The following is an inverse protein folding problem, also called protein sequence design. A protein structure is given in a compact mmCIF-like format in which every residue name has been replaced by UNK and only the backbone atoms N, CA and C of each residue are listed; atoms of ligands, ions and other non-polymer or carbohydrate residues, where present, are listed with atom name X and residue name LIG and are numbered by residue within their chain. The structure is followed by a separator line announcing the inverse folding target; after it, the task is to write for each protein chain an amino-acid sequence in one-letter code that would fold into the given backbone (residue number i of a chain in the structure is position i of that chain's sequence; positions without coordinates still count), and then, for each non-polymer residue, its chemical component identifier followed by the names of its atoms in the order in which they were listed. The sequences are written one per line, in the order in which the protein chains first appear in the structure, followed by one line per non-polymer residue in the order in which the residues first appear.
data_IF_615694469865
#
_entry.id   IF_615694469865
#
_cell.length_a   1.000
_cell.length_b   1.000
_cell.length_c   1.000
_cell.angle_alpha   90.00
_cell.angle_beta   90.00
_cell.angle_gamma   90.00
#
_symmetry.space_group_name_H-M   'P 1'
#
loop_
_entity.id
_entity.type
_entity.pdbx_description
1 polymer ?
#
# COMPACT_ATOMS: atom_id res chain seq x y z
N UNK A 1 -5.76 19.87 20.30
CA UNK A 1 -7.28 19.26 19.25
C UNK A 1 -6.02 17.64 18.85
N UNK A 2 -6.78 16.50 18.73
CA UNK A 2 -6.34 15.53 18.41
C UNK A 2 -6.76 15.00 16.77
N UNK A 3 -5.17 15.14 16.54
CA UNK A 3 -5.57 14.83 15.18
C UNK A 3 -5.42 13.65 14.74
N UNK A 4 -6.30 12.98 13.78
CA UNK A 4 -6.93 11.18 13.33
C UNK A 4 -6.80 11.14 11.96
N UNK A 5 -5.75 10.18 11.37
CA UNK A 5 -6.29 9.59 10.32
C UNK A 5 -6.32 8.36 10.74
N UNK A 6 -7.87 7.82 8.99
CA UNK A 6 -7.42 6.29 8.88
C UNK A 6 -6.89 5.83 8.26
N UNK A 7 -6.22 4.98 8.10
CA UNK A 7 -5.49 4.31 6.81
C UNK A 7 -6.01 2.66 6.92
N UNK A 8 -6.10 2.51 5.09
CA UNK A 8 -7.00 1.09 5.44
C UNK A 8 -6.07 0.57 3.94
N UNK A 9 -4.85 0.00 4.28
CA UNK A 9 -4.02 -0.75 3.36
C UNK A 9 -4.29 -2.16 2.90
N UNK A 10 -4.14 -2.65 1.68
CA UNK A 10 -4.70 -3.52 0.67
C UNK A 10 -3.41 -4.89 0.66
N UNK A 11 -3.43 -5.66 1.29
CA UNK A 11 -2.55 -6.70 1.15
C UNK A 11 -2.71 -8.06 0.10
N UNK A 12 -2.22 -8.38 -0.27
CA UNK A 12 -2.15 -9.78 -1.83
C UNK A 12 -1.94 -10.94 -0.42
N UNK A 13 -2.83 -10.99 0.37
CA UNK A 13 -2.97 -12.25 1.47
C UNK A 13 -4.36 -12.13 2.18
N UNK A 14 -4.85 -13.79 1.56
CA UNK A 14 -6.34 -13.97 2.25
C UNK A 14 -6.48 -15.13 2.76
N UNK A 15 -5.53 -16.10 2.85
CA UNK A 15 -5.33 -17.60 3.34
C UNK A 15 -4.16 -17.78 4.67
N UNK A 16 -2.89 -17.36 4.26
CA UNK A 16 -2.25 -18.00 5.65
C UNK A 16 -2.10 -16.76 6.69
N UNK A 17 -2.44 -17.47 7.86
CA UNK A 17 -2.62 -16.48 8.99
C UNK A 17 -1.86 -16.35 9.69
N UNK A 18 -0.55 -16.58 9.36
CA UNK A 18 0.68 -16.54 9.91
C UNK A 18 1.49 -14.96 9.30
N UNK A 19 0.80 -14.76 8.16
CA UNK A 19 1.33 -13.67 7.19
C UNK A 19 -0.20 -12.46 8.03
N UNK A 20 -1.02 -12.48 7.84
CA UNK A 20 -2.10 -11.95 8.71
C UNK A 20 -1.68 -11.26 10.00
N UNK A 21 -1.03 -12.17 10.72
CA UNK A 21 -0.74 -11.92 12.42
C UNK A 21 -0.05 -11.31 12.48
N UNK A 22 1.33 -11.57 11.28
CA UNK A 22 2.32 -10.52 11.22
C UNK A 22 2.30 -9.01 10.49
N UNK A 23 0.94 -8.95 10.07
CA UNK A 23 0.81 -7.47 9.14
C UNK A 23 -0.08 -7.43 10.33
N UNK A 24 -0.74 -7.42 10.98
CA UNK A 24 -1.72 -7.03 12.72
C UNK A 24 -0.76 -6.63 13.38
N UNK A 25 0.80 -7.38 13.76
CA UNK A 25 1.29 -7.63 15.08
C UNK A 25 2.47 -6.01 14.50
N UNK A 26 2.38 -5.92 13.36
CA UNK A 26 3.50 -4.46 13.15
C UNK A 26 2.56 -3.55 12.86
N UNK A 27 1.49 -3.83 12.61
CA UNK A 27 0.33 -2.24 12.81
C UNK A 27 -0.02 -1.88 14.36
N UNK A 28 -0.20 -3.02 14.93
CA UNK A 28 -0.61 -3.44 16.39
C UNK A 28 0.97 -2.55 17.85
N UNK A 29 1.58 -2.66 16.72
CA UNK A 29 3.20 -2.58 17.40
C UNK A 29 3.39 -1.04 17.97
N UNK A 30 3.16 -0.12 16.80
CA UNK A 30 3.26 1.34 16.84
C UNK A 30 2.22 2.16 18.19
N UNK A 31 2.95 2.64 19.00
CA UNK A 31 2.32 3.49 20.13
C UNK A 31 0.79 4.47 19.57
N UNK A 32 -0.27 4.30 19.52
CA UNK A 32 -1.24 5.60 19.09
C UNK A 32 -1.85 4.82 18.30
N UNK A 33 -1.36 4.10 17.69
CA UNK A 33 -2.77 3.07 16.56
C UNK A 33 -3.76 2.29 17.37
N UNK A 34 -4.84 2.14 16.53
CA UNK A 34 -5.79 1.52 17.05
C UNK A 34 -6.25 0.99 15.64
N UNK A 35 -6.18 -0.32 15.64
CA UNK A 35 -6.76 -1.67 14.78
C UNK A 35 -8.22 -1.79 15.08
N UNK A 36 -8.88 -1.41 13.97
CA UNK A 36 -10.47 -0.96 13.88
C UNK A 36 -10.86 -2.60 13.63
N UNK A 37 -10.71 -3.00 12.16
CA UNK A 37 -10.92 -4.04 11.84
C UNK A 37 -9.94 -4.73 10.71
N UNK A 38 -10.56 -6.29 10.38
CA UNK A 38 -9.17 -6.94 9.50
C UNK A 38 -10.40 -8.11 8.75
N UNK A 39 -10.58 -7.32 7.16
CA UNK A 39 -11.28 -8.48 6.61
C UNK A 39 -10.06 -9.04 6.09
N UNK A 40 -10.06 -10.31 5.67
CA UNK A 40 -9.76 -11.31 5.09
C UNK A 40 -10.85 -12.19 3.71
N UNK A 41 -10.37 -12.49 2.69
CA UNK A 41 -11.16 -12.82 1.81
C UNK A 41 -10.64 -13.95 1.26
N UNK A 42 -10.34 -15.26 1.01
CA UNK A 42 -9.80 -16.34 0.77
C UNK A 42 -9.88 -16.59 -1.17
N UNK A 43 -11.20 -15.91 -1.52
CA UNK A 43 -11.41 -16.34 -2.85
C UNK A 43 -10.40 -15.61 -3.85
N UNK A 44 -10.52 -13.89 -2.93
CA UNK A 44 -9.96 -12.97 -3.25
C UNK A 44 -8.76 -12.95 -3.21
N UNK A 45 -8.27 -13.87 -2.34
CA UNK A 45 -6.73 -13.74 -1.88
C UNK A 45 -6.56 -12.68 -1.20
N UNK A 46 -6.91 -11.44 -0.60
CA UNK A 46 -7.03 -10.12 -0.18
C UNK A 46 -7.26 -10.19 1.11
N UNK A 47 -6.65 -8.97 1.69
CA UNK A 47 -7.20 -8.42 3.01
C UNK A 47 -7.17 -6.83 3.22
N UNK A 48 -7.85 -7.07 4.02
CA UNK A 48 -8.14 -5.20 4.12
C UNK A 48 -7.96 -4.90 5.48
N UNK A 49 -6.86 -4.24 6.36
CA UNK A 49 -6.62 -3.69 7.26
C UNK A 49 -7.09 -1.73 7.24
N UNK A 50 -7.88 -2.22 8.25
CA UNK A 50 -8.15 -0.57 9.03
C UNK A 50 -8.12 -0.55 10.26
N UNK A 51 -7.05 1.03 10.20
CA UNK A 51 -6.67 1.47 11.38
C UNK A 51 -6.70 3.03 11.39
N UNK A 52 -6.82 3.31 12.82
CA UNK A 52 -7.06 5.17 12.75
C UNK A 52 -5.55 5.00 14.19
N UNK A 53 -5.37 6.46 13.97
CA UNK A 53 -4.05 7.34 14.78
C UNK A 53 -3.86 8.22 14.38
N UNK A 54 -2.65 9.29 15.03
CA UNK A 54 -1.79 10.40 14.96
C UNK A 54 -1.50 10.32 13.23
N UNK A 55 -1.70 10.91 12.43
CA UNK A 55 -0.70 10.93 11.07
C UNK A 55 0.65 10.64 11.15
N UNK A 56 1.56 10.72 11.99
CA UNK A 56 2.71 10.01 11.30
C UNK A 56 3.00 9.10 12.47
N UNK A 57 2.05 8.43 13.34
CA UNK A 57 1.81 6.99 14.02
C UNK A 57 1.26 6.18 12.49
N UNK A 58 0.10 6.45 11.93
CA UNK A 58 -0.71 5.58 11.16
C UNK A 58 0.64 5.76 9.99
N UNK A 59 1.60 6.63 9.43
CA UNK A 59 1.86 5.91 8.53
C UNK A 59 3.21 5.22 8.79
N UNK A 60 4.05 5.06 10.40
CA UNK A 60 4.66 4.29 10.68
C UNK A 60 4.13 2.87 10.74
N UNK A 61 2.59 2.79 11.37
CA UNK A 61 2.11 1.10 11.14
C UNK A 61 2.32 0.38 9.76
N UNK A 62 1.48 1.80 8.82
CA UNK A 62 1.47 1.35 7.44
C UNK A 62 3.02 0.74 6.66
N UNK A 63 4.34 1.92 7.31
CA UNK A 63 4.89 1.33 6.60
C UNK A 63 5.84 0.10 7.04
N UNK A 64 5.91 -0.38 8.53
CA UNK A 64 6.01 -1.23 9.34
C UNK A 64 4.89 -2.59 8.28
N UNK A 65 4.13 -2.97 8.44
CA UNK A 65 3.17 -3.71 7.51
C UNK A 65 3.16 -3.65 5.73
N UNK A 66 3.74 -2.73 5.67
CA UNK A 66 4.55 -3.20 4.10
C UNK A 66 5.82 -3.75 4.11
N UNK A 67 6.75 -3.21 4.67
CA UNK A 67 7.83 -4.41 5.48
C UNK A 67 7.50 -5.60 5.41
N UNK A 68 6.76 -6.13 6.34
CA UNK A 68 6.36 -7.07 6.66
C UNK A 68 5.45 -8.52 5.58
N UNK A 69 5.05 -7.36 4.30
CA UNK A 69 4.28 -7.82 3.27
C UNK A 69 5.72 -8.02 2.40
N UNK A 70 6.22 -7.41 1.97
CA UNK A 70 7.58 -7.60 1.39
C UNK A 70 8.39 -8.53 1.39
N UNK A 71 8.19 -8.69 3.10
CA UNK A 71 9.23 -10.05 3.40
C UNK A 71 8.74 -11.66 3.42
N UNK A 72 7.23 -11.54 3.36
CA UNK A 72 6.43 -12.48 3.60
C UNK A 72 5.23 -13.13 2.11
N UNK A 73 5.19 -12.06 1.53
CA UNK A 73 4.21 -12.18 0.31
C UNK A 73 5.01 -11.98 -0.85
N UNK A 74 5.16 -13.46 -1.83
CA UNK A 74 5.53 -13.78 -2.99
C UNK A 74 4.80 -13.77 -3.81
N UNK A 75 3.88 -12.48 -4.67
CA UNK A 75 3.38 -12.41 -5.90
C UNK A 75 3.68 -12.85 -7.04
N UNK A 76 4.88 -14.20 -6.99
CA UNK A 76 5.15 -14.82 -8.36
C UNK A 76 4.07 -16.35 -7.82
N UNK A 77 3.73 -16.58 -6.91
CA UNK A 77 3.02 -17.27 -6.18
C UNK A 77 1.71 -16.89 -6.19
N UNK A 78 1.69 -15.87 -6.13
CA UNK A 78 -0.43 -15.13 -5.61
C UNK A 78 -1.06 -15.53 -6.97
N UNK A 79 -1.95 -16.18 -6.40
CA UNK A 79 -3.32 -16.71 -7.23
C UNK A 79 -4.64 -15.84 -6.38
N UNK A 80 -5.37 -15.51 -7.19
CA UNK A 80 -6.55 -14.87 -6.25
C UNK A 80 -7.55 -14.10 -7.55
N UNK A 81 -8.78 -14.13 -7.46
CA UNK A 81 -10.04 -13.58 -8.32
C UNK A 81 -9.70 -11.62 -7.89
N UNK A 82 -9.14 -11.18 -7.26
CA UNK A 82 -9.08 -9.61 -6.87
C UNK A 82 -8.09 -9.29 -8.13
N UNK A 83 -7.91 -8.18 -8.88
CA UNK A 83 -6.83 -7.54 -9.53
C UNK A 83 -6.00 -6.98 -8.42
N UNK A 84 -4.30 -7.15 -8.74
CA UNK A 84 -3.16 -6.78 -7.62
C UNK A 84 -2.10 -6.46 -8.43
N UNK A 85 -1.00 -5.60 -8.10
CA UNK A 85 0.20 -5.37 -8.94
C UNK A 85 1.26 -5.25 -7.11
N UNK A 86 0.81 -5.07 -6.46
CA UNK A 86 1.83 -5.38 -4.98
C UNK A 86 1.35 -6.50 -3.99
N UNK A 87 2.16 -7.05 -3.35
CA UNK A 87 1.78 -7.61 -1.68
C UNK A 87 1.35 -6.33 -1.06
N UNK A 88 1.52 -5.47 -0.63
CA UNK A 88 1.18 -4.44 -0.22
C UNK A 88 0.26 -3.32 -1.70
N UNK A 89 -0.61 -3.76 -2.02
CA UNK A 89 -1.34 -3.27 -3.45
C UNK A 89 -1.68 -1.33 -2.99
N UNK A 90 -2.79 -0.96 -2.52
CA UNK A 90 -2.66 0.36 -2.21
C UNK A 90 -2.59 0.93 -0.18
N UNK A 91 -2.33 1.86 -0.07
CA UNK A 91 -1.77 2.57 1.34
C UNK A 91 -3.40 3.65 1.01
N UNK A 92 -4.23 4.09 1.14
CA UNK A 92 -4.87 5.25 1.47
C UNK A 92 -4.59 6.06 2.57
N UNK A 93 -4.67 7.53 2.90
CA UNK A 93 -4.61 7.86 4.16
C UNK A 93 -6.19 8.68 4.03
N UNK A 94 -7.42 8.22 4.81
CA UNK A 94 -8.03 9.33 5.00
C UNK A 94 -8.72 10.18 6.08
N UNK A 95 -9.05 12.19 6.37
CA UNK A 95 -8.88 12.47 7.41
C UNK A 95 -10.01 12.20 8.25
N UNK A 96 -10.28 12.19 9.05
CA UNK A 96 -10.97 11.88 10.09
C UNK A 96 -11.18 13.50 11.24
N UNK A 97 -10.31 13.67 12.41
CA UNK A 97 -10.59 14.59 12.90
C UNK A 97 -9.65 15.41 12.69
N UNK A 98 -9.48 16.52 13.29
CA UNK A 98 -8.37 17.70 13.56
C UNK A 98 -7.51 17.62 12.08
N UNK A 99 -7.61 16.91 10.72
CA UNK A 99 -6.44 16.25 9.36
C UNK A 99 -6.92 16.92 8.09
N UNK A 100 -6.20 17.48 7.20
CA UNK A 100 -6.93 17.90 6.19
C UNK A 100 -6.59 17.06 5.12
N UNK A 101 -7.13 17.40 4.14
CA UNK A 101 -6.92 16.29 2.91
C UNK A 101 -5.62 16.54 2.59
N UNK A 102 -5.34 17.51 2.56
CA UNK A 102 -3.44 18.26 2.04
C UNK A 102 -2.72 17.67 2.72
N UNK A 103 -2.97 17.37 3.92
CA UNK A 103 -2.14 16.73 4.91
C UNK A 103 -2.45 15.25 5.02
N UNK A 104 -3.52 14.44 4.44
CA UNK A 104 -3.09 13.32 3.76
C UNK A 104 -2.85 12.81 3.03
N UNK A 105 -2.29 13.73 1.83
CA UNK A 105 -1.89 14.00 0.20
C UNK A 105 -0.38 14.06 0.83
N UNK A 106 0.14 14.66 1.57
CA UNK A 106 1.58 15.13 2.25
C UNK A 106 2.08 14.23 2.60
N UNK A 107 1.37 13.13 3.61
CA UNK A 107 1.80 11.86 4.34
C UNK A 107 1.50 10.86 3.24
N UNK A 108 1.11 10.68 2.39
CA UNK A 108 1.22 9.97 1.70
C UNK A 108 2.36 9.49 0.38
N UNK A 109 2.51 10.89 -0.13
CA UNK A 109 4.01 11.29 -0.40
C UNK A 109 5.43 11.02 0.17
N UNK A 110 5.31 11.52 1.72
CA UNK A 110 6.24 10.66 2.78
C UNK A 110 6.55 9.36 3.08
N UNK A 111 5.25 8.38 2.89
CA UNK A 111 5.37 7.60 2.79
C UNK A 111 5.69 7.08 1.77
N UNK A 112 5.80 7.05 0.52
CA UNK A 112 5.85 6.73 -0.78
C UNK A 112 7.22 7.09 -1.04
N UNK A 113 7.74 8.37 -0.75
CA UNK A 113 9.21 8.20 -0.81
C UNK A 113 10.06 7.10 -0.36
N UNK A 114 9.73 7.31 1.16
CA UNK A 114 10.04 6.10 2.16
C UNK A 114 10.09 4.63 1.32
N UNK A 115 9.49 4.11 1.31
CA UNK A 115 8.64 2.79 1.12
C UNK A 115 9.71 2.63 -0.02
N UNK A 116 9.81 4.11 -1.49
CA UNK A 116 10.71 3.59 -2.40
C UNK A 116 12.29 3.57 -2.70
N UNK A 117 12.59 4.64 -0.96
CA UNK A 117 13.83 4.52 -0.69
C UNK A 117 14.67 2.65 0.07
N UNK A 118 13.29 2.99 1.19
CA UNK A 118 13.96 1.62 1.93
C UNK A 118 13.55 0.12 1.61
N UNK A 119 12.20 0.13 0.77
CA UNK A 119 12.00 -1.00 0.85
C UNK A 119 11.71 -1.48 -0.66
N UNK A 120 12.63 -0.71 -1.53
CA UNK A 120 12.73 -0.64 -2.81
C UNK A 120 11.40 -1.48 -3.89
N UNK A 121 9.95 -0.83 -3.33
CA UNK A 121 9.19 -1.12 -4.12
C UNK A 121 9.04 0.00 -4.97
N UNK A 122 8.31 0.17 -6.34
CA UNK A 122 7.80 1.32 -6.57
C UNK A 122 7.08 1.77 -6.23
N UNK A 123 6.82 3.40 -6.27
CA UNK A 123 5.16 3.54 -5.51
C UNK A 123 4.47 4.20 -7.05
N UNK A 124 3.43 4.77 -6.69
CA UNK A 124 2.29 5.61 -7.62
C UNK A 124 1.61 6.05 -6.91
N UNK A 125 1.67 7.44 -6.50
CA UNK A 125 0.71 8.30 -5.85
C UNK A 125 -0.20 8.37 -7.03
N UNK A 126 -1.94 8.01 -6.08
CA UNK A 126 -3.19 8.03 -6.39
C UNK A 126 -4.39 9.17 -5.97
N UNK A 127 -5.73 8.93 -6.53
CA UNK A 127 -6.34 9.80 -6.50
C UNK A 127 -5.92 11.59 -5.75
N UNK A 128 -6.02 11.32 -4.92
CA UNK A 128 -5.89 12.95 -4.63
C UNK A 128 -4.56 13.53 -4.31
N UNK A 129 -3.68 12.00 -4.51
CA UNK A 129 -2.45 12.68 -4.36
C UNK A 129 -1.94 12.49 -5.76
N UNK A 130 -2.95 12.05 -6.61
CA UNK A 130 -2.16 11.94 -8.18
C UNK A 130 -1.31 13.01 -8.52
N UNK A 131 0.06 12.48 -9.35
CA UNK A 131 0.79 13.54 -9.68
C UNK A 131 0.41 13.64 -10.93
N UNK A 132 -0.34 12.88 -11.81
CA UNK A 132 -0.89 13.38 -12.98
C UNK A 132 -2.00 12.27 -13.61
N UNK A 133 -3.19 13.16 -14.26
CA UNK A 133 -4.46 12.87 -14.40
C UNK A 133 -5.27 11.18 -14.28
N UNK A 134 -4.25 10.69 -15.23
CA UNK A 134 -4.29 9.49 -15.45
C UNK A 134 -4.63 8.17 -13.80
N UNK A 135 -3.46 8.60 -12.80
CA UNK A 135 -3.45 8.40 -12.01
C UNK A 135 -4.51 8.38 -10.94
N UNK A 136 -5.65 9.04 -10.56
CA UNK A 136 -6.57 9.06 -10.46
C UNK A 136 -7.49 7.96 -9.91
N UNK A 137 -7.66 7.44 -11.37
CA UNK A 137 -7.99 6.16 -11.03
C UNK A 137 -6.88 5.10 -11.02
N UNK A 138 -7.21 4.41 -9.74
CA UNK A 138 -6.53 3.45 -9.42
C UNK A 138 -6.75 2.10 -10.19
N UNK A 139 -7.62 1.72 -11.12
CA UNK A 139 -7.11 0.69 -12.11
C UNK A 139 -6.66 1.13 -13.40
N UNK A 140 -6.34 2.33 -13.43
CA UNK A 140 -5.45 2.85 -14.61
C UNK A 140 -4.04 2.54 -14.25
N UNK A 141 -3.85 2.54 -13.06
CA UNK A 141 -2.36 2.47 -12.62
C UNK A 141 -2.59 0.53 -12.13
N UNK A 142 -3.34 0.02 -11.87
CA UNK A 142 -3.24 -1.87 -11.62
C UNK A 142 -3.23 -2.22 -13.05
N UNK A 143 -3.64 -1.62 -14.23
CA UNK A 143 -4.17 -2.10 -15.42
C UNK A 143 -2.75 -3.03 -15.80
N UNK A 144 -3.26 -4.06 -16.32
CA UNK A 144 -1.89 -5.35 -16.56
C UNK A 144 -1.63 -5.89 -14.79
N UNK A 145 -2.11 -5.46 -13.64
CA UNK A 145 -1.75 -6.23 -12.74
C UNK A 145 0.30 -6.29 -12.26
N UNK A 146 0.56 -7.67 -11.63
CA UNK A 146 1.41 -7.87 -11.49
C UNK A 146 2.16 -8.39 -12.96
N UNK A 147 1.56 -9.43 -13.16
CA UNK A 147 2.52 -9.76 -14.41
C UNK A 147 2.59 -9.07 -15.73
N UNK A 148 1.82 -7.64 -16.05
CA UNK A 148 1.69 -6.85 -17.18
C UNK A 148 2.87 -5.60 -16.57
N UNK A 149 2.66 -5.52 -15.66
CA UNK A 149 3.48 -4.32 -14.70
C UNK A 149 4.67 -4.63 -14.99
N UNK A 150 5.43 -5.45 -14.65
CA UNK A 150 6.43 -6.71 -14.82
C UNK A 150 7.51 -6.08 -16.27
N UNK A 151 6.07 -5.92 -17.42
CA UNK A 151 7.16 -5.61 -18.62
C UNK A 151 6.70 -4.42 -18.62
N UNK A 152 6.43 -3.82 -18.26
CA UNK A 152 5.79 -2.06 -18.84
C UNK A 152 6.63 -1.34 -17.63
N UNK A 153 6.71 -1.28 -16.49
CA UNK A 153 7.77 -0.46 -15.86
C UNK A 153 9.37 -0.66 -15.97
N UNK A 154 9.87 0.69 -16.45
CA UNK A 154 11.28 1.07 -17.09
C UNK A 154 11.24 0.52 -18.35
N UNK A 155 9.97 0.74 -18.86
CA UNK A 155 9.98 0.44 -20.51
C UNK A 155 8.81 1.31 -21.01
N UNK A 156 7.99 1.77 -20.51
CA UNK A 156 6.84 2.55 -20.71
C UNK A 156 6.84 3.61 -19.93
N UNK A 157 7.13 4.77 -20.80
CA UNK A 157 7.08 6.14 -19.66
C UNK A 157 5.67 6.89 -19.06
N UNK A 158 4.67 6.29 -19.70
CA UNK A 158 3.77 5.80 -19.34
C UNK A 158 3.33 5.80 -17.59
N UNK A 159 4.81 4.22 -17.21
CA UNK A 159 4.44 3.52 -16.26
C UNK A 159 5.54 3.92 -15.16
N UNK A 160 6.24 4.92 -15.25
CA UNK A 160 7.46 5.09 -14.72
C UNK A 160 7.00 5.88 -13.26
N UNK A 161 7.15 5.16 -12.47
CA UNK A 161 6.97 5.45 -10.80
C UNK A 161 6.98 6.44 -10.11
N UNK A 162 6.52 7.44 -9.11
CA UNK A 162 6.33 8.80 -8.58
C UNK A 162 7.82 8.59 -7.94
N UNK A 163 7.70 7.10 -6.79
CA UNK A 163 9.21 7.27 -6.15
C UNK A 163 9.58 5.76 -6.16
N UNK A 164 10.79 5.25 -5.77
CA UNK A 164 11.37 4.42 -5.93
C UNK A 164 11.68 3.98 -6.95
N UNK A 165 12.62 2.61 -7.64
CA UNK A 165 13.24 2.45 -8.47
C UNK A 165 12.17 2.23 -9.97
N UNK A 166 12.60 2.61 -10.94
CA UNK A 166 11.98 1.98 -11.86
C UNK A 166 12.06 1.22 -12.75
N UNK A 167 11.78 0.10 -12.04
CA UNK A 167 11.32 -1.22 -12.29
C UNK A 167 10.59 -2.16 -11.00
N UNK A 168 9.82 -3.10 -11.46
CA UNK A 168 9.31 -3.89 -10.43
C UNK A 168 9.86 -4.45 -9.01
N UNK A 169 9.48 -4.51 -8.48
CA UNK A 169 9.77 -5.41 -7.35
C UNK A 169 9.65 -6.92 -7.31
N UNK A 170 10.65 -7.48 -7.72
CA UNK A 170 10.78 -9.26 -8.41
C UNK A 170 9.60 -9.84 -7.45
N UNK A 171 9.43 -10.07 -6.67
CA UNK A 171 8.46 -10.81 -5.58
C UNK A 171 7.04 -9.61 -5.19
N UNK A 172 7.34 -8.27 -4.84
CA UNK A 172 6.42 -7.63 -4.14
C UNK A 172 5.71 -6.73 -4.67
N UNK A 173 6.25 -6.84 -6.01
CA UNK A 173 5.23 -6.09 -7.27
C UNK A 173 5.65 -4.56 -6.99
N UNK A 174 4.51 -3.54 -7.52
CA UNK A 174 4.45 -2.14 -7.11
C UNK A 174 3.32 -1.64 -6.14
N UNK A 175 3.26 -0.89 -5.41
CA UNK A 175 2.30 -0.35 -4.39
C UNK A 175 1.16 1.51 -5.07
N UNK A 176 0.26 1.57 -4.47
CA UNK A 176 -0.18 2.79 -4.99
C UNK A 176 -0.76 3.72 -3.26
#
# INVERSE_FOLDING_TARGET
MTAIVECVPNFSEGHDQRVLDALREAITSVPGVRLLDVQADAAHHRSVFTFIGAPEAASEAAFRAMRVARERIDLTKHQGEHPRMGATDVVPFIPVEGVTMDQCVELARKLGERVGKELEIPVFLYARAATRPERESLPNIRKGQFEGLREQIGKDPAKTPDFGPNRIHPTAGCTA
#
